data_IF_414572251773
#
_entry.id   IF_414572251773
#
_cell.length_a   1.000
_cell.length_b   1.000
_cell.length_c   1.000
_cell.angle_alpha   90.00
_cell.angle_beta   90.00
_cell.angle_gamma   90.00
#
_symmetry.space_group_name_H-M   'P 1'
#
loop_
_entity.id
_entity.type
_entity.pdbx_description
1 polymer ?
#
# COMPACT_ATOMS: atom_id res chain seq x y z
N UNK A 1 36.91 22.51 -20.50
CA UNK A 1 35.22 21.84 -20.12
C UNK A 1 33.89 22.15 -20.61
N UNK A 2 33.52 23.69 -20.57
CA UNK A 2 32.38 23.89 -20.50
C UNK A 2 31.77 24.22 -22.35
N UNK A 3 32.59 23.21 -23.61
CA UNK A 3 32.18 23.52 -24.89
C UNK A 3 31.03 22.04 -25.27
N UNK A 4 30.99 21.38 -24.28
CA UNK A 4 30.02 20.36 -24.05
C UNK A 4 28.15 20.89 -24.27
N UNK A 5 28.59 21.41 -22.95
CA UNK A 5 27.53 21.96 -22.00
C UNK A 5 26.62 22.74 -22.65
N UNK A 6 27.24 23.61 -23.77
CA UNK A 6 26.34 25.18 -24.12
C UNK A 6 26.18 24.13 -25.75
N UNK A 7 26.08 23.56 -26.08
CA UNK A 7 25.88 22.53 -27.68
C UNK A 7 24.87 21.21 -26.86
N UNK A 8 23.96 21.25 -25.52
CA UNK A 8 22.88 20.74 -25.37
C UNK A 8 22.04 20.85 -26.00
N UNK A 9 21.27 19.71 -26.69
CA UNK A 9 19.77 19.87 -27.94
C UNK A 9 19.05 20.78 -27.06
N UNK A 10 18.43 22.02 -27.97
CA UNK A 10 17.39 22.76 -27.58
C UNK A 10 16.32 21.99 -26.56
N UNK A 11 15.58 20.64 -27.11
CA UNK A 11 14.86 19.87 -25.81
C UNK A 11 15.73 19.87 -24.74
N UNK A 12 16.77 19.37 -24.23
CA UNK A 12 17.24 19.33 -23.33
C UNK A 12 17.40 20.30 -22.20
N UNK A 13 17.75 21.59 -23.12
CA UNK A 13 17.78 22.97 -22.68
C UNK A 13 16.92 23.83 -22.59
N UNK A 14 15.88 23.57 -23.03
CA UNK A 14 14.45 24.21 -22.77
C UNK A 14 13.59 23.60 -21.47
N UNK A 15 13.82 22.06 -21.66
CA UNK A 15 13.50 21.41 -20.21
C UNK A 15 14.22 21.87 -19.08
N UNK A 16 15.78 21.99 -19.16
CA UNK A 16 16.33 22.30 -18.05
C UNK A 16 16.28 23.87 -17.65
N UNK A 17 16.12 24.48 -18.05
CA UNK A 17 15.75 26.14 -18.38
C UNK A 17 14.73 26.22 -17.58
N UNK A 18 13.63 25.62 -18.08
CA UNK A 18 12.38 25.21 -17.45
C UNK A 18 11.82 24.84 -16.08
N UNK A 19 12.85 24.15 -15.55
CA UNK A 19 13.30 23.37 -14.37
C UNK A 19 13.74 24.08 -13.45
N UNK A 20 15.22 24.79 -13.53
CA UNK A 20 15.69 25.26 -12.83
C UNK A 20 16.29 26.73 -13.25
N UNK A 21 15.27 27.51 -14.06
CA UNK A 21 15.30 28.63 -14.19
C UNK A 21 16.82 29.18 -15.01
N UNK A 22 16.73 30.13 -15.99
CA UNK A 22 17.62 30.43 -17.07
C UNK A 22 19.13 30.87 -15.94
N UNK A 23 18.93 31.23 -15.36
CA UNK A 23 19.93 32.24 -14.68
C UNK A 23 20.90 30.93 -13.67
N UNK A 24 20.37 29.83 -13.36
CA UNK A 24 20.81 28.61 -12.36
C UNK A 24 21.35 27.56 -13.92
N UNK A 25 20.58 27.41 -14.74
CA UNK A 25 20.55 26.25 -15.77
C UNK A 25 22.41 27.32 -16.38
N UNK A 26 22.53 28.45 -17.10
CA UNK A 26 23.85 29.29 -17.39
C UNK A 26 24.88 29.00 -16.77
N UNK A 27 24.29 29.29 -14.74
CA UNK A 27 25.24 29.28 -14.36
C UNK A 27 25.92 28.12 -13.71
N UNK A 28 25.02 27.31 -13.23
CA UNK A 28 25.28 25.59 -13.36
C UNK A 28 26.08 24.70 -14.46
N UNK A 29 25.22 24.76 -15.52
CA UNK A 29 25.38 23.94 -16.40
C UNK A 29 26.14 24.67 -17.62
N UNK A 30 25.84 25.57 -17.51
CA UNK A 30 26.80 26.20 -19.53
C UNK A 30 28.01 26.44 -18.61
N UNK A 31 28.35 27.27 -17.43
CA UNK A 31 29.66 27.91 -17.02
C UNK A 31 30.06 26.41 -15.91
N UNK A 32 29.39 25.67 -15.47
CA UNK A 32 30.15 24.83 -14.84
C UNK A 32 30.23 25.55 -13.31
N UNK A 33 29.92 26.38 -12.99
CA UNK A 33 29.98 26.66 -11.65
C UNK A 33 29.79 26.76 -10.41
N UNK A 34 30.29 25.83 -9.92
CA UNK A 34 29.84 24.64 -9.01
C UNK A 34 30.09 25.87 -7.32
N UNK A 35 30.37 26.79 -7.53
CA UNK A 35 30.40 27.86 -6.20
C UNK A 35 29.18 28.55 -5.96
N UNK A 36 28.43 28.92 -6.95
CA UNK A 36 27.22 29.00 -6.83
C UNK A 36 26.30 28.20 -5.96
N UNK A 37 26.26 28.27 -4.94
CA UNK A 37 25.67 27.11 -3.62
C UNK A 37 24.75 28.11 -3.50
N UNK A 38 23.68 29.07 -3.96
CA UNK A 38 22.69 28.81 -3.84
C UNK A 38 21.69 28.47 -5.54
N UNK A 39 22.28 28.53 -6.15
CA UNK A 39 21.68 27.91 -7.50
C UNK A 39 21.94 26.32 -7.49
N UNK A 40 23.18 25.82 -6.78
CA UNK A 40 23.10 24.55 -6.58
C UNK A 40 22.24 23.73 -5.79
N UNK A 41 22.04 24.40 -4.51
CA UNK A 41 20.84 23.80 -3.73
C UNK A 41 19.48 24.31 -4.11
N UNK A 42 19.07 25.27 -4.97
CA UNK A 42 17.73 25.35 -5.93
C UNK A 42 17.77 24.19 -6.60
N UNK A 43 18.68 23.81 -7.57
CA UNK A 43 18.83 22.83 -8.96
C UNK A 43 18.39 21.97 -8.21
N UNK A 44 19.15 21.15 -7.02
CA UNK A 44 18.94 19.76 -6.36
C UNK A 44 18.01 20.08 -5.88
N UNK A 45 17.20 20.58 -5.36
CA UNK A 45 15.88 21.10 -4.42
C UNK A 45 14.62 20.70 -5.50
N UNK A 46 14.64 21.03 -6.72
CA UNK A 46 13.64 20.96 -7.96
C UNK A 46 14.02 19.67 -8.76
N UNK A 47 15.41 19.14 -8.73
CA UNK A 47 15.30 17.88 -9.05
C UNK A 47 15.27 16.55 -8.43
N UNK A 48 15.22 16.36 -6.64
CA UNK A 48 14.97 16.23 -6.07
C UNK A 48 13.08 16.15 -5.93
N UNK A 49 12.36 17.01 -5.90
CA UNK A 49 11.09 17.14 -5.92
C UNK A 49 10.54 16.51 -7.55
N UNK A 50 11.12 16.53 -8.05
CA UNK A 50 10.24 16.06 -9.48
C UNK A 50 10.61 14.54 -9.20
N UNK A 51 11.88 14.00 -8.56
CA UNK A 51 12.52 12.79 -8.34
C UNK A 51 11.24 12.08 -7.75
N UNK A 52 10.64 13.03 -6.47
CA UNK A 52 9.53 12.69 -5.52
C UNK A 52 8.25 12.92 -6.39
N UNK A 53 7.71 13.49 -7.34
CA UNK A 53 6.54 13.56 -7.58
C UNK A 53 6.46 12.16 -8.88
N UNK A 54 7.54 11.70 -9.32
CA UNK A 54 7.66 10.91 -10.03
C UNK A 54 7.90 9.39 -9.65
N UNK A 55 8.31 9.47 -8.42
CA UNK A 55 8.30 8.41 -7.41
C UNK A 55 6.88 7.98 -7.16
N UNK A 56 6.00 9.03 -6.43
CA UNK A 56 5.13 9.22 -6.14
C UNK A 56 3.89 8.66 -7.29
N UNK A 57 3.99 8.91 -8.27
CA UNK A 57 3.15 8.78 -9.66
C UNK A 57 3.45 6.87 -9.99
N UNK A 58 4.03 6.31 -9.89
CA UNK A 58 4.25 5.16 -9.66
C UNK A 58 3.99 4.10 -8.21
N UNK A 59 4.09 4.36 -7.67
CA UNK A 59 4.19 3.81 -6.26
C UNK A 59 2.86 2.89 -6.19
N UNK A 60 1.86 3.42 -6.40
CA UNK A 60 0.42 2.77 -6.37
C UNK A 60 0.01 1.86 -7.29
N UNK A 61 1.04 1.86 -8.77
CA UNK A 61 0.29 1.57 -9.81
C UNK A 61 0.51 -0.16 -9.77
N UNK A 62 1.59 -0.51 -9.01
CA UNK A 62 1.59 -2.45 -9.14
C UNK A 62 0.41 -2.43 -8.29
N UNK A 63 -0.06 -2.05 -7.27
CA UNK A 63 -1.30 -2.39 -6.30
C UNK A 63 -2.79 -2.61 -7.59
N UNK A 64 -2.88 -0.91 -8.05
CA UNK A 64 -3.53 -1.25 -9.32
C UNK A 64 -3.87 -2.35 -10.26
N UNK A 65 -2.74 -2.63 -10.62
CA UNK A 65 -2.46 -3.64 -11.27
C UNK A 65 -2.74 -5.04 -10.89
N UNK A 66 -2.43 -5.27 -9.71
CA UNK A 66 -2.36 -6.39 -9.12
C UNK A 66 -4.23 -7.31 -8.98
N UNK A 67 -5.47 -5.85 -8.13
CA UNK A 67 -6.49 -5.81 -8.14
C UNK A 67 -6.80 -6.34 -9.34
N UNK A 68 -6.55 -5.60 -10.51
CA UNK A 68 -7.37 -5.77 -11.57
C UNK A 68 -6.99 -7.05 -12.23
N UNK A 69 -6.03 -7.75 -11.68
CA UNK A 69 -5.63 -9.00 -12.60
C UNK A 69 -6.24 -10.04 -11.72
N UNK A 70 -5.88 -10.01 -10.25
CA UNK A 70 -6.74 -10.96 -9.27
C UNK A 70 -8.36 -10.51 -9.39
N UNK A 71 -8.96 -9.55 -10.19
CA UNK A 71 -10.35 -8.98 -10.12
C UNK A 71 -11.00 -9.27 -8.72
N UNK A 72 -10.43 -8.96 -7.37
CA UNK A 72 -10.46 -9.05 -6.24
C UNK A 72 -9.60 -7.93 -5.02
N UNK A 73 -10.56 -8.22 -4.05
CA UNK A 73 -9.89 -6.46 -3.29
C UNK A 73 -9.60 -7.07 -2.06
N UNK A 74 -9.95 -8.45 -1.76
CA UNK A 74 -9.92 -9.20 -0.38
C UNK A 74 -8.29 -8.81 0.19
N UNK A 75 -8.40 -8.49 1.54
CA UNK A 75 -7.25 -8.13 2.36
C UNK A 75 -7.39 -6.45 2.54
N UNK A 76 -7.69 -5.93 1.48
CA UNK A 76 -7.95 -4.16 1.38
C UNK A 76 -8.92 -3.65 2.50
N UNK A 77 -8.21 -2.83 3.58
CA UNK A 77 -9.08 -1.84 3.73
C UNK A 77 -9.66 -0.66 3.19
N UNK A 78 -11.24 -0.79 2.42
CA UNK A 78 -11.92 0.51 2.29
C UNK A 78 -11.84 1.94 3.03
N UNK A 79 -11.57 1.68 4.52
CA UNK A 79 -11.79 2.73 5.41
C UNK A 79 -10.69 3.54 5.52
N UNK A 80 -8.97 2.72 5.03
CA UNK A 80 -7.85 2.53 5.35
C UNK A 80 -7.46 3.52 4.09
N UNK A 81 -7.75 3.18 2.88
CA UNK A 81 -7.84 4.02 1.06
C UNK A 81 -8.54 5.29 1.42
N UNK A 82 -9.91 5.21 2.12
CA UNK A 82 -10.60 6.58 2.27
C UNK A 82 -10.18 7.97 3.06
N UNK A 83 -9.48 7.30 4.31
CA UNK A 83 -8.57 8.05 5.31
C UNK A 83 -7.02 8.49 4.62
N UNK A 84 -6.42 7.63 4.00
CA UNK A 84 -5.61 8.03 2.99
C UNK A 84 -5.88 9.32 2.21
N UNK A 85 -6.97 8.52 1.43
CA UNK A 85 -7.14 9.65 0.11
C UNK A 85 -7.65 10.68 0.92
N UNK A 86 -8.68 11.16 1.73
CA UNK A 86 -8.92 12.29 2.21
C UNK A 86 -7.51 13.09 3.01
N UNK A 87 -6.07 12.60 3.53
CA UNK A 87 -5.17 13.04 4.21
C UNK A 87 -3.96 13.75 2.76
N UNK A 88 -4.32 12.74 1.89
CA UNK A 88 -3.83 13.60 0.50
C UNK A 88 -4.71 14.80 -0.15
N UNK A 89 -5.85 14.63 0.02
CA UNK A 89 -6.87 15.84 -0.80
C UNK A 89 -6.74 17.00 0.35
N UNK A 90 -6.72 17.01 1.39
CA UNK A 90 -6.27 17.88 2.53
C UNK A 90 -5.02 18.40 2.18
N UNK A 91 -3.45 17.25 1.76
CA UNK A 91 -2.51 18.40 1.34
C UNK A 91 -2.73 19.20 0.42
N UNK A 92 -3.20 18.26 -0.51
CA UNK A 92 -3.13 18.90 -2.18
C UNK A 92 -3.65 20.14 -1.95
N UNK A 93 -5.01 19.71 -1.31
CA UNK A 93 -5.85 21.73 -1.15
C UNK A 93 -5.22 22.64 -0.23
N UNK A 94 -4.41 22.44 1.04
CA UNK A 94 -3.56 23.16 1.25
C UNK A 94 -2.22 23.75 0.69
N UNK A 95 -1.54 22.83 -0.04
CA UNK A 95 -0.55 23.35 -1.31
C UNK A 95 -1.35 24.26 -2.46
N UNK A 96 -2.39 24.45 -2.79
CA UNK A 96 -2.93 24.70 -4.29
C UNK A 96 -3.61 26.16 -3.73
N UNK A 97 -3.82 26.32 -1.99
CA UNK A 97 -4.32 27.75 -1.88
C UNK A 97 -3.21 28.52 -1.27
N UNK A 98 -2.32 27.64 -1.25
CA UNK A 98 -0.89 28.64 -0.81
C UNK A 98 0.44 28.66 -2.22
N UNK A 99 -0.23 28.63 -3.02
CA UNK A 99 0.28 28.62 -4.02
C UNK A 99 2.01 28.30 -4.06
N UNK A 100 1.91 27.29 -3.66
CA UNK A 100 2.89 26.13 -3.99
C UNK A 100 3.73 25.78 -5.15
N UNK A 101 5.23 25.14 -5.27
CA UNK A 101 5.24 25.23 -6.42
C UNK A 101 4.71 23.46 -6.91
N UNK A 102 4.38 23.36 -7.93
CA UNK A 102 4.11 21.80 -8.06
C UNK A 102 5.05 20.50 -7.76
N UNK A 103 6.03 21.38 -7.71
CA UNK A 103 7.34 20.08 -7.22
C UNK A 103 7.21 19.53 -5.56
N UNK A 104 6.71 20.38 -4.85
CA UNK A 104 6.09 20.08 -3.79
C UNK A 104 4.87 19.31 -3.20
N UNK A 105 4.02 19.39 -3.96
CA UNK A 105 2.47 18.78 -3.87
C UNK A 105 2.26 17.69 -4.95
N UNK A 106 2.63 17.89 -5.99
CA UNK A 106 2.83 16.65 -7.43
C UNK A 106 2.09 15.57 -7.26
N UNK A 107 3.07 14.69 -5.98
CA UNK A 107 3.17 13.64 -5.31
C UNK A 107 1.87 13.76 -4.68
N UNK A 108 1.49 14.21 -4.25
CA UNK A 108 0.29 14.28 -3.27
C UNK A 108 -0.80 14.19 -4.11
N UNK A 109 -0.99 15.01 -5.30
CA UNK A 109 -2.05 14.95 -6.59
C UNK A 109 -2.62 13.46 -7.06
N UNK A 110 -0.71 12.63 -7.17
CA UNK A 110 -0.89 11.68 -8.13
C UNK A 110 -1.20 10.40 -7.22
N UNK A 111 -0.90 10.23 -5.74
CA UNK A 111 -1.31 9.36 -4.96
C UNK A 111 -2.53 9.96 -5.10
N UNK A 112 -3.30 11.39 -4.47
CA UNK A 112 -4.97 11.16 -4.24
C UNK A 112 -5.65 10.32 -5.75
N UNK A 113 -5.63 10.25 -6.60
CA UNK A 113 -5.58 10.05 -8.25
C UNK A 113 -5.73 8.41 -7.85
N UNK A 114 -4.28 8.20 -7.79
CA UNK A 114 -4.15 6.57 -7.77
C UNK A 114 -5.09 6.12 -6.44
N UNK A 115 -5.12 6.50 -5.54
CA UNK A 115 -5.68 6.15 -4.18
C UNK A 115 -7.67 5.80 -4.41
N UNK A 116 -7.92 7.04 -5.45
CA UNK A 116 -9.37 6.83 -5.61
C UNK A 116 -9.71 5.73 -6.83
N UNK A 117 -8.67 5.74 -7.90
CA UNK A 117 -9.02 4.63 -8.24
C UNK A 117 -9.15 3.33 -7.35
N UNK A 118 -8.39 3.40 -6.56
CA UNK A 118 -8.65 2.13 -6.12
C UNK A 118 -9.12 2.03 -5.03
N UNK A 119 -9.74 2.77 -4.49
CA UNK A 119 -10.99 2.91 -3.55
C UNK A 119 -12.41 2.60 -4.24
N UNK A 120 -12.43 2.60 -5.89
CA UNK A 120 -13.33 2.46 -6.90
C UNK A 120 -13.27 1.33 -7.42
N UNK A 121 -11.89 0.95 -7.41
CA UNK A 121 -12.27 -0.60 -7.54
C UNK A 121 -12.10 -1.62 -6.79
N UNK A 122 -11.73 -1.61 -5.41
CA UNK A 122 -12.00 -2.15 -3.92
C UNK A 122 -13.93 -2.43 -3.73
N UNK A 123 -14.31 -0.62 -4.22
CA UNK A 123 -16.08 -1.10 -4.58
C UNK A 123 -16.72 -1.84 -5.24
N UNK A 124 -16.06 -1.71 -6.52
CA UNK A 124 -16.48 -2.57 -7.55
C UNK A 124 -16.46 -3.93 -7.69
N UNK A 125 -15.49 -4.77 -7.59
CA UNK A 125 -15.27 -6.01 -6.93
C UNK A 125 -15.87 -6.68 -5.66
N UNK A 126 -16.30 -5.32 -4.48
CA UNK A 126 -16.81 -5.78 -3.53
C UNK A 126 -18.62 -6.39 -3.67
N UNK A 127 -18.46 -6.70 -2.37
CA UNK A 127 -20.28 -7.39 -2.54
C UNK A 127 -20.91 -5.85 -2.80
N UNK A 128 -22.12 -5.97 -3.82
CA UNK A 128 -22.95 -5.05 -4.20
C UNK A 128 -22.08 -3.75 -4.57
N UNK A 129 -21.88 -3.87 -6.01
CA UNK A 129 -21.18 -2.68 -6.09
C UNK A 129 -21.88 -1.07 -6.98
N UNK A 130 -23.08 -1.53 -7.23
CA UNK A 130 -23.85 -0.39 -8.22
C UNK A 130 -24.24 0.48 -7.31
N UNK A 131 -24.54 0.84 -6.51
CA UNK A 131 -25.05 1.75 -5.14
C UNK A 131 -23.63 2.54 -4.33
N UNK A 132 -22.39 1.28 -4.24
CA UNK A 132 -21.33 2.09 -3.51
C UNK A 132 -20.46 2.49 -4.63
N UNK A 133 -20.64 2.86 -5.51
CA UNK A 133 -19.41 3.39 -6.55
C UNK A 133 -19.99 4.76 -6.53
N UNK A 134 -21.47 4.93 -7.12
CA UNK A 134 -21.86 6.33 -7.15
C UNK A 134 -21.57 7.21 -5.36
N UNK A 135 -21.77 6.68 -4.59
CA UNK A 135 -21.54 7.36 -3.11
C UNK A 135 -20.04 7.66 -3.07
N UNK A 136 -19.45 6.72 -3.40
CA UNK A 136 -17.88 7.26 -3.40
C UNK A 136 -17.37 8.27 -4.19
N UNK A 137 -17.76 8.38 -5.28
CA UNK A 137 -17.54 9.18 -6.60
C UNK A 137 -17.95 10.29 -6.30
N UNK A 138 -19.34 10.76 -5.38
CA UNK A 138 -20.07 12.06 -5.51
C UNK A 138 -19.19 12.35 -3.32
N UNK A 139 -18.99 11.02 -3.07
CA UNK A 139 -18.46 11.84 -1.65
C UNK A 139 -16.77 12.24 -1.81
N UNK A 140 -16.29 11.63 -3.15
CA UNK A 140 -14.82 12.55 -3.33
C UNK A 140 -15.09 13.70 -3.93
N UNK A 141 -15.87 14.10 -4.96
CA UNK A 141 -16.48 15.54 -5.25
C UNK A 141 -16.69 16.19 -4.76
N UNK A 142 -17.98 15.64 -3.48
CA UNK A 142 -17.83 16.45 -2.08
C UNK A 142 -17.40 16.72 -1.30
N UNK A 143 -15.82 16.08 -1.05
CA UNK A 143 -14.88 16.45 -0.02
C UNK A 143 -13.98 17.53 -0.22
N UNK A 144 -13.55 17.69 -1.88
CA UNK A 144 -12.77 18.35 -2.42
C UNK A 144 -13.32 19.68 -2.30
N UNK A 145 -14.60 19.75 -3.00
CA UNK A 145 -15.73 21.11 -2.68
C UNK A 145 -15.24 21.22 -1.79
N UNK A 146 -15.52 20.38 -0.45
CA UNK A 146 -15.67 21.53 1.31
C UNK A 146 -14.20 21.62 1.29
N UNK A 147 -13.31 20.80 1.10
CA UNK A 147 -11.63 21.46 1.54
C UNK A 147 -11.64 22.88 0.64
N UNK A 148 -12.23 23.26 -0.19
CA UNK A 148 -12.31 24.17 -1.32
C UNK A 148 -12.75 25.57 -0.48
N UNK A 149 -14.22 25.34 0.08
CA UNK A 149 -14.88 26.46 0.87
C UNK A 149 -14.77 26.74 2.32
N UNK A 150 -13.27 25.95 2.91
CA UNK A 150 -13.11 25.85 4.16
C UNK A 150 -12.13 26.74 4.50
N UNK A 151 -11.91 27.79 5.65
CA UNK A 151 -10.79 28.63 5.86
C UNK A 151 -9.56 28.31 6.03
N UNK A 152 -8.43 29.03 5.16
CA UNK A 152 -7.02 28.71 5.40
C UNK A 152 -6.18 28.26 7.07
N UNK A 153 -7.01 28.80 7.86
CA UNK A 153 -6.88 28.36 9.35
C UNK A 153 -7.03 27.37 9.46
N UNK A 154 -8.25 26.62 9.55
CA UNK A 154 -9.03 25.72 9.42
C UNK A 154 -8.24 24.22 8.74
N UNK A 155 -7.63 25.18 7.30
CA UNK A 155 -7.20 24.00 6.88
C UNK A 155 -5.36 24.19 6.89
N UNK A 156 -5.03 24.41 7.30
CA UNK A 156 -3.51 24.32 8.15
C UNK A 156 -3.70 23.44 9.45
N UNK A 157 -4.72 23.58 10.01
CA UNK A 157 -5.16 22.36 10.66
C UNK A 157 -5.40 20.98 10.87
N UNK A 158 -6.65 20.76 9.68
CA UNK A 158 -6.60 20.13 8.70
C UNK A 158 -4.71 19.15 8.21
N UNK A 159 -4.56 20.30 7.72
CA UNK A 159 -3.00 20.05 7.17
C UNK A 159 -1.99 19.16 8.41
N UNK A 160 -1.94 19.54 9.78
CA UNK A 160 -1.23 19.42 10.75
C UNK A 160 -1.84 17.78 11.47
N UNK A 161 -3.42 18.17 11.17
CA UNK A 161 -4.06 16.47 11.39
C UNK A 161 -4.00 15.29 10.41
N UNK A 162 -3.20 15.66 9.42
CA UNK A 162 -3.01 14.73 8.25
C UNK A 162 -1.72 14.16 8.85
N UNK A 163 -0.85 14.14 9.62
CA UNK A 163 0.31 14.18 10.00
C UNK A 163 0.20 12.88 11.13
N UNK A 164 -0.90 12.80 12.30
CA UNK A 164 -1.29 11.26 12.60
C UNK A 164 -1.67 10.47 12.36
N UNK A 165 -2.09 10.76 10.99
CA UNK A 165 -2.44 9.27 10.41
C UNK A 165 -1.55 8.76 9.39
N UNK A 166 -0.14 9.53 9.19
CA UNK A 166 0.40 9.22 8.49
C UNK A 166 1.60 8.54 10.25
N UNK A 167 1.53 8.78 10.90
CA UNK A 167 2.33 8.63 12.26
C UNK A 167 1.84 7.25 13.03
N UNK A 168 0.28 7.35 12.63
CA UNK A 168 -0.58 5.98 13.04
C UNK A 168 -0.37 4.88 12.47
N UNK A 169 0.26 4.39 11.31
CA UNK A 169 0.85 3.36 10.61
C UNK A 169 2.51 2.82 10.74
N UNK A 170 3.02 3.90 11.85
CA UNK A 170 4.60 3.69 12.25
C UNK A 170 4.62 3.56 13.66
N UNK A 171 3.93 4.19 14.65
CA UNK A 171 3.41 3.92 16.14
C UNK A 171 3.38 2.66 16.52
N UNK A 172 2.56 1.76 15.92
CA UNK A 172 2.29 0.72 16.28
C UNK A 172 3.53 -1.04 16.01
N UNK A 173 3.85 -0.20 15.03
CA UNK A 173 5.24 -0.93 14.05
C UNK A 173 6.29 -0.70 15.31
N UNK A 174 6.69 0.35 15.47
CA UNK A 174 7.86 1.16 16.55
C UNK A 174 7.61 0.15 17.82
N UNK A 175 6.10 0.29 18.20
CA UNK A 175 5.96 -0.68 19.42
C UNK A 175 5.80 -1.82 19.75
N UNK A 176 5.75 -2.91 18.65
CA UNK A 176 5.65 -4.01 18.50
C UNK A 176 7.10 -4.41 18.08
N UNK A 177 7.62 -3.69 17.36
CA UNK A 177 9.49 -4.17 16.92
C UNK A 177 10.17 -3.93 18.70
N UNK A 178 9.65 -3.02 19.49
CA UNK A 178 10.52 -2.94 20.87
C UNK A 178 9.62 -4.08 21.83
N UNK A 179 8.53 -4.27 21.60
CA UNK A 179 8.26 -5.41 22.42
C UNK A 179 8.37 -6.98 22.06
N UNK A 180 8.85 -7.62 20.78
CA UNK A 180 9.13 -8.43 20.14
C UNK A 180 10.77 -8.62 20.23
N UNK A 181 11.45 -7.18 20.34
CA UNK A 181 13.33 -7.51 20.27
C UNK A 181 13.40 -7.85 19.17
N UNK A 182 12.59 -7.62 18.30
CA UNK A 182 13.07 -8.19 16.54
C UNK A 182 12.14 -7.48 15.96
N UNK A 183 12.94 -6.60 14.58
CA UNK A 183 12.28 -6.39 13.61
C UNK A 183 11.42 -7.00 12.12
N UNK A 184 11.39 -8.49 12.50
CA UNK A 184 10.82 -9.30 11.86
C UNK A 184 11.43 -9.13 10.25
N UNK A 185 10.06 -9.29 9.71
CA UNK A 185 10.42 -8.71 7.97
C UNK A 185 10.46 -7.65 7.56
N UNK A 186 10.81 -6.46 8.19
CA UNK A 186 10.92 -5.29 7.89
C UNK A 186 12.19 -5.17 6.86
N UNK A 187 11.62 -4.21 5.45
CA UNK A 187 12.89 -4.13 4.71
C UNK A 187 13.43 -3.15 4.81
N UNK A 188 14.97 -3.75 4.92
CA UNK A 188 15.95 -2.70 4.98
C UNK A 188 16.23 -1.19 4.20
N UNK A 189 15.64 -1.67 2.76
CA UNK A 189 15.57 -1.30 1.59
C UNK A 189 14.73 0.01 1.74
N UNK A 190 13.37 -0.42 2.50
CA UNK A 190 12.09 0.26 2.10
C UNK A 190 12.27 1.02 3.83
N UNK A 191 12.85 1.16 4.58
CA UNK A 191 13.33 2.25 5.73
C UNK A 191 14.13 2.94 5.54
N UNK A 192 15.42 2.46 4.77
CA UNK A 192 16.67 3.66 3.89
C UNK A 192 15.68 4.81 3.21
N UNK A 193 14.59 3.67 2.03
CA UNK A 193 14.16 4.66 1.52
C UNK A 193 13.16 5.93 1.61
N UNK A 194 12.52 5.52 3.03
CA UNK A 194 11.70 6.38 3.63
C UNK A 194 12.62 7.46 4.43
N UNK A 195 13.60 7.22 4.83
CA UNK A 195 14.74 8.14 5.45
C UNK A 195 15.45 9.12 4.10
N UNK A 196 15.44 8.85 3.02
CA UNK A 196 16.12 9.30 2.39
C UNK A 196 14.73 10.22 1.40
N UNK A 197 13.87 9.38 1.57
CA UNK A 197 12.78 10.34 1.31
C UNK A 197 11.67 11.70 2.03
N UNK A 198 12.00 11.25 3.23
CA UNK A 198 11.94 11.99 4.43
C UNK A 198 12.68 13.36 4.30
N UNK A 199 13.99 13.40 4.31
CA UNK A 199 15.67 13.84 4.34
C UNK A 199 15.25 14.99 3.14
N UNK A 200 14.81 14.37 1.85
CA UNK A 200 14.75 15.05 0.94
C UNK A 200 13.03 15.93 0.54
N UNK A 201 12.41 15.73 1.37
CA UNK A 201 10.89 16.52 1.65
C UNK A 201 11.51 17.66 2.53
N UNK A 202 12.01 16.92 3.24
CA UNK A 202 12.56 18.32 4.48
C UNK A 202 13.38 19.49 3.98
N UNK A 203 14.32 19.10 3.04
CA UNK A 203 14.81 19.84 2.37
C UNK A 203 14.14 20.75 1.03
N UNK A 204 13.47 19.58 0.28
CA UNK A 204 12.69 20.52 -0.84
C UNK A 204 11.49 21.68 0.28
N UNK A 205 10.98 21.17 0.97
CA UNK A 205 10.51 22.13 2.00
C UNK A 205 11.04 23.24 2.36
N UNK A 206 12.19 23.77 2.59
CA UNK A 206 13.22 24.42 3.41
C UNK A 206 13.45 25.50 1.98
N UNK A 207 13.61 24.82 0.96
CA UNK A 207 13.76 25.59 -0.12
C UNK A 207 12.81 26.16 -1.09
N UNK A 208 11.65 25.82 -0.72
CA UNK A 208 10.88 25.74 -1.92
C UNK A 208 9.35 26.86 -1.27
N UNK A 209 9.66 26.41 -0.35
CA UNK A 209 7.81 26.89 0.81
C UNK A 209 7.92 27.79 1.92
N UNK A 210 9.75 27.33 2.66
CA UNK A 210 9.20 28.30 3.87
C UNK A 210 8.18 28.00 4.81
N UNK A 211 7.40 26.95 4.98
CA UNK A 211 5.80 27.07 5.45
C UNK A 211 6.61 25.62 6.65
N UNK A 212 6.26 26.48 7.93
CA UNK A 212 6.96 25.86 9.23
C UNK A 212 5.69 25.09 9.99
N UNK A 213 4.56 24.78 9.48
CA UNK A 213 3.53 23.32 9.54
C UNK A 213 3.91 22.48 8.36
N UNK A 214 3.80 22.57 7.42
CA UNK A 214 4.56 21.14 6.38
C UNK A 214 6.00 21.00 7.08
N UNK A 215 7.00 21.76 7.19
CA UNK A 215 8.15 21.50 7.68
C UNK A 215 8.68 20.72 8.82
N UNK A 216 7.82 20.84 10.02
CA UNK A 216 7.84 20.37 11.00
C UNK A 216 6.82 18.78 11.22
N UNK A 217 6.14 19.17 9.96
CA UNK A 217 5.17 17.61 9.45
C UNK A 217 5.90 16.93 8.61
N UNK A 218 7.60 17.27 8.23
CA UNK A 218 8.18 16.06 7.41
C UNK A 218 9.39 15.77 8.39
N UNK A 219 9.62 17.01 9.64
CA UNK A 219 10.59 16.47 10.60
C UNK A 219 10.19 15.41 11.15
N UNK A 220 8.89 15.47 11.73
CA UNK A 220 8.21 14.75 12.46
C UNK A 220 8.15 13.11 12.08
N UNK A 221 7.54 13.04 10.61
CA UNK A 221 7.85 11.87 9.91
C UNK A 221 9.16 11.20 9.84
N UNK A 222 10.04 12.11 9.49
CA UNK A 222 11.44 11.79 8.94
C UNK A 222 12.17 10.79 11.25
N UNK A 223 11.62 12.01 11.74
CA UNK A 223 12.25 11.14 13.19
C UNK A 223 11.55 9.77 13.56
N UNK A 224 10.31 9.80 12.91
CA UNK A 224 9.72 8.16 13.50
C UNK A 224 10.65 7.15 12.43
N UNK A 225 10.23 7.23 11.05
CA UNK A 225 11.52 6.82 9.84
C UNK A 225 12.89 6.08 10.65
N UNK A 226 13.87 7.37 11.22
CA UNK A 226 14.69 7.33 12.07
C UNK A 226 15.05 6.16 13.22
N UNK A 227 13.76 6.64 14.10
CA UNK A 227 13.28 5.81 15.45
C UNK A 227 13.06 4.28 14.23
N UNK A 228 12.80 3.60 13.60
CA UNK A 228 12.51 2.50 13.01
C UNK A 228 13.84 1.75 12.10
N UNK A 229 14.75 2.85 11.72
CA UNK A 229 15.71 2.54 11.10
C UNK A 229 17.24 2.14 12.22
N UNK A 230 17.03 3.17 13.27
CA UNK A 230 17.46 2.35 14.72
C UNK A 230 17.11 1.10 15.00
N UNK A 231 15.74 0.93 15.50
CA UNK A 231 15.29 -0.49 15.66
C UNK A 231 15.94 -1.41 14.29
N UNK A 232 15.91 -0.99 13.66
CA UNK A 232 16.12 -2.54 12.31
C UNK A 232 17.77 -2.88 12.65
N UNK A 233 18.38 -1.50 12.88
CA UNK A 233 20.07 -1.70 12.98
C UNK A 233 20.15 -2.83 14.37
N UNK A 234 19.33 -1.94 15.52
CA UNK A 234 19.89 -2.80 16.90
C UNK A 234 19.08 -4.04 17.25
N UNK A 235 18.19 -4.93 16.34
CA UNK A 235 17.28 -5.75 16.19
C UNK A 235 17.63 -6.53 15.26
N UNK A 236 18.57 -6.35 14.09
CA UNK A 236 19.23 -7.03 13.08
C UNK A 236 19.37 -8.53 13.38
N UNK A 237 19.14 -9.17 12.73
CA UNK A 237 19.26 -10.56 12.87
C UNK A 237 18.81 -11.74 13.93
N UNK A 238 17.74 -10.75 15.22
CA UNK A 238 17.23 -11.17 16.34
C UNK A 238 16.12 -11.77 15.70
N UNK A 239 16.21 -13.19 16.01
CA UNK A 239 14.87 -14.18 15.93
C UNK A 239 13.95 -13.92 16.90
N UNK A 240 12.48 -13.30 16.34
CA UNK A 240 11.40 -12.94 17.42
C UNK A 240 11.93 -13.58 19.02
N UNK A 241 11.69 -13.11 19.75
CA UNK A 241 11.56 -13.76 21.31
C UNK A 241 9.91 -14.71 20.76
N UNK A 242 10.01 -15.59 20.60
CA UNK A 242 9.14 -16.09 21.16
C UNK A 242 8.99 -16.42 22.22
N UNK A 243 8.34 -15.08 22.99
CA UNK A 243 7.29 -15.76 24.20
C UNK A 243 6.92 -17.08 23.85
N UNK A 244 7.59 -17.84 24.62
CA UNK A 244 6.66 -18.98 25.20
C UNK A 244 5.25 -19.19 25.92
N UNK A 245 4.04 -18.39 25.05
CA UNK A 245 3.00 -18.52 25.21
C UNK A 245 2.47 -19.99 25.04
N UNK A 246 3.09 -20.86 26.33
CA UNK A 246 1.69 -22.11 26.78
C UNK A 246 1.22 -21.84 26.04
N UNK A 247 0.56 -21.88 24.49
CA UNK A 247 -0.54 -22.81 24.26
C UNK A 247 -0.82 -24.23 25.22
N UNK A 248 -1.51 -23.93 26.14
CA UNK A 248 -2.07 -24.62 26.83
C UNK A 248 -2.97 -25.25 26.08
N UNK A 249 -2.38 -26.22 25.46
CA UNK A 249 -3.28 -27.62 24.90
C UNK A 249 -4.29 -27.63 26.41
N UNK A 250 -5.69 -27.24 25.38
CA UNK A 250 -6.60 -27.88 26.68
C UNK A 250 -6.38 -29.16 25.70
N UNK A 251 -6.24 -29.96 26.26
CA UNK A 251 -6.48 -31.80 26.31
C UNK A 251 -7.87 -31.28 26.32
N UNK A 252 -8.50 -31.08 25.18
CA UNK A 252 -9.55 -32.11 25.30
C UNK A 252 -9.86 -33.39 25.27
N UNK A 253 -9.63 -33.87 26.52
CA UNK A 253 -10.04 -35.44 26.57
C UNK A 253 -11.78 -35.66 25.96
N UNK A 254 -11.75 -36.47 24.80
CA UNK A 254 -12.64 -36.94 24.63
C UNK A 254 -13.67 -37.16 25.60
N UNK A 255 -14.76 -36.49 25.47
CA UNK A 255 -15.46 -36.98 26.54
C UNK A 255 -16.01 -38.35 26.22
N UNK A 256 -16.31 -39.19 27.16
CA UNK A 256 -16.71 -40.89 26.56
C UNK A 256 -17.74 -41.18 25.68
N UNK A 257 -18.25 -40.23 25.59
CA UNK A 257 -19.58 -39.70 24.74
C UNK A 257 -19.10 -40.13 22.78
N UNK A 258 -17.95 -39.18 22.78
CA UNK A 258 -17.73 -39.16 21.49
C UNK A 258 -16.58 -39.88 20.86
N UNK A 259 -16.14 -40.96 21.38
CA UNK A 259 -14.92 -42.33 21.35
C UNK A 259 -16.47 -43.39 20.88
N UNK A 260 -17.30 -43.42 21.61
CA UNK A 260 -18.40 -44.22 21.50
C UNK A 260 -19.04 -44.41 19.69
N UNK A 261 -19.05 -43.11 19.67
CA UNK A 261 -19.63 -42.34 18.06
C UNK A 261 -18.89 -42.73 16.84
N UNK A 262 -17.48 -42.70 17.20
CA UNK A 262 -16.43 -42.74 16.24
C UNK A 262 -15.90 -44.29 15.74
N UNK A 263 -16.37 -45.44 16.68
CA UNK A 263 -16.07 -47.07 16.60
C UNK A 263 -17.16 -47.61 16.02
N UNK A 264 -18.46 -46.10 15.56
CA UNK A 264 -19.68 -47.06 14.84
C UNK A 264 -19.51 -46.74 13.64
N UNK A 265 -18.63 -46.07 12.79
CA UNK A 265 -18.91 -46.14 11.43
C UNK A 265 -17.14 -46.39 10.75
N UNK A 266 -17.65 -48.00 10.34
CA UNK A 266 -17.16 -48.28 8.88
C UNK A 266 -17.40 -47.65 7.80
N UNK A 267 -16.66 -47.47 6.40
CA UNK A 267 -16.68 -47.28 5.63
C UNK A 267 -16.73 -48.34 4.32
N UNK A 268 -17.69 -48.60 3.97
CA UNK A 268 -18.02 -49.54 2.99
C UNK A 268 -17.44 -49.33 2.06
N UNK A 269 -16.88 -50.57 0.95
CA UNK A 269 -15.87 -50.64 0.33
C UNK A 269 -16.70 -51.24 -1.13
N UNK A 270 -16.32 -50.24 -1.93
CA UNK A 270 -16.76 -51.19 -3.63
C UNK A 270 -16.79 -52.02 -4.15
N UNK A 271 -17.39 -53.13 -4.23
CA UNK A 271 -17.01 -54.33 -4.80
C UNK A 271 -17.24 -54.01 -6.73
N UNK A 272 -16.01 -54.85 -7.07
CA UNK A 272 -15.48 -54.92 -8.20
C UNK A 272 -16.20 -56.32 -8.81
N UNK A 273 -17.05 -56.04 -10.32
CA UNK A 273 -17.56 -57.40 -10.52
C UNK A 273 -16.53 -58.38 -11.10
N UNK A 274 -17.08 -59.85 -10.46
CA UNK A 274 -16.58 -60.78 -10.96
C UNK A 274 -17.41 -61.48 -12.53
N UNK A 275 -16.02 -61.63 -12.91
CA UNK A 275 -16.85 -62.80 -14.44
C UNK A 275 -17.27 -63.95 -14.32
N UNK A 276 -18.46 -65.03 -14.68
CA UNK A 276 -18.37 -66.09 -14.39
C UNK A 276 -17.98 -67.22 -15.60
N UNK A 277 -17.21 -68.02 -14.87
CA UNK A 277 -16.63 -69.66 -15.49
C UNK A 277 -17.76 -70.65 -15.36
N UNK A 278 -17.52 -71.39 -15.67
CA UNK A 278 -18.75 -72.81 -16.04
C UNK A 278 -18.48 -74.10 -15.73
N UNK A 279 -18.93 -75.02 -15.62
CA UNK A 279 -19.58 -75.94 -15.76
C UNK A 279 -19.36 -76.83 -14.38
N UNK A 280 -20.02 -77.96 -13.99
CA UNK A 280 -21.07 -78.78 -14.56
C UNK A 280 -21.57 -79.69 -13.50
N UNK A 281 -22.78 -80.20 -13.30
CA UNK A 281 -23.54 -80.78 -12.53
C UNK A 281 -25.08 -80.97 -12.84
N UNK A 282 -25.91 -82.11 -13.28
CA UNK A 282 -26.77 -82.47 -13.30
C UNK A 282 -28.08 -83.10 -12.94
N UNK A 283 -29.06 -83.53 -12.56
CA UNK A 283 -30.35 -82.91 -12.00
C UNK A 283 -30.89 -83.71 -11.27
N UNK A 284 -32.00 -82.89 -10.60
CA UNK A 284 -33.49 -84.02 -9.95
C UNK A 284 -34.57 -82.97 -10.07
N UNK A 285 -35.73 -83.61 -10.38
CA UNK A 285 -36.93 -82.30 -10.34
C UNK A 285 -38.33 -82.30 -9.62
N UNK A 286 -38.41 -81.28 -9.65
CA UNK A 286 -40.17 -81.14 -9.05
C UNK A 286 -40.32 -79.67 -8.41
N UNK A 287 -41.48 -78.87 -8.46
CA UNK A 287 -42.58 -79.35 -9.63
C UNK A 287 -43.58 -78.58 -8.72
N UNK A 288 -44.63 -78.44 -9.90
CA UNK A 288 -45.68 -76.98 -10.19
C UNK A 288 -45.23 -75.41 -9.98
N UNK A 289 -45.15 -75.11 -11.49
CA UNK A 289 -46.62 -74.45 -12.46
C UNK A 289 -47.43 -73.77 -12.09
N UNK A 290 -48.12 -72.79 -12.88
CA UNK A 290 -49.15 -72.09 -13.28
C UNK A 290 -49.61 -70.66 -11.60
N UNK A 291 -49.59 -69.74 -12.05
CA UNK A 291 -50.36 -69.51 -13.49
C UNK A 291 -50.26 -67.52 -12.81
N UNK A 292 -49.78 -66.89 -14.40
CA UNK A 292 -50.29 -65.71 -14.78
C UNK A 292 -51.15 -65.51 -14.58
N UNK A 293 -51.51 -63.85 -13.80
CA UNK A 293 -52.74 -63.03 -14.31
C UNK A 293 -52.15 -61.35 -14.57
N UNK A 294 -52.76 -60.78 -15.94
CA UNK A 294 -52.51 -59.68 -16.44
C UNK A 294 -53.70 -59.22 -15.80
N UNK A 295 -53.22 -58.03 -15.21
CA UNK A 295 -54.04 -57.10 -16.15
C UNK A 295 -53.53 -55.36 -14.77
#
# INVERSE_FOLDING_TARGET
MASITKNLPAVIRDLGVSIVGEQCYTSLVENLNFQDVDCLKYSVSKGLGLGVVVGGSIVKVPQIGLIWNARSARGLSLPAYILETLSYAISLTYAMRNDYPFSTYGENAFLTIQNAIITLLITFFGPSPTGKISLISSGFTGTMAALQAVPKETLALLQMATLPLSLSAKLPQIYSNYTSGSTGQLSAFAVVAQILGGMARLFTTSQEVGDPVVFAGFAMALVLNIVLGLQLWAYWGVKERTETAKVRTVELSPTKAVAEKLQAYEPATPERPRTPISRSGTPTPGGKKWARKLD
#
